data_IF_337815719650
#
_entry.id   IF_337815719650
#
_cell.length_a   1.000
_cell.length_b   1.000
_cell.length_c   1.000
_cell.angle_alpha   90.00
_cell.angle_beta   90.00
_cell.angle_gamma   90.00
#
_symmetry.space_group_name_H-M   'P 1'
#
loop_
_entity.id
_entity.type
_entity.pdbx_description
1 polymer ?
#
# COMPACT_ATOMS: atom_id res chain seq x y z
N UNK A 1 -33.41 -76.42 -2.89
CA UNK A 1 -32.73 -76.70 -1.52
C UNK A 1 -32.33 -75.58 -0.70
N UNK A 2 -33.45 -75.00 -0.35
CA UNK A 2 -33.46 -74.79 1.45
C UNK A 2 -31.99 -74.37 2.06
N UNK A 3 -31.72 -73.08 2.65
CA UNK A 3 -32.66 -72.64 3.64
C UNK A 3 -32.39 -71.22 3.96
N UNK A 4 -33.03 -70.26 3.95
CA UNK A 4 -34.14 -69.31 5.41
C UNK A 4 -32.68 -68.82 6.19
N UNK A 5 -32.42 -67.77 6.81
CA UNK A 5 -31.81 -67.52 8.25
C UNK A 5 -31.78 -66.06 8.04
N UNK A 6 -33.30 -65.66 8.91
CA UNK A 6 -33.62 -64.59 9.73
C UNK A 6 -32.59 -64.00 10.33
N UNK A 7 -32.27 -63.00 10.56
CA UNK A 7 -31.22 -62.48 12.07
C UNK A 7 -31.98 -60.91 12.21
N UNK A 8 -32.58 -61.10 13.37
CA UNK A 8 -33.00 -59.93 13.87
C UNK A 8 -32.22 -58.97 14.23
N UNK A 9 -32.93 -57.73 13.47
CA UNK A 9 -32.65 -56.59 14.11
C UNK A 9 -32.19 -55.82 15.53
N UNK A 10 -31.17 -55.23 15.66
CA UNK A 10 -31.51 -54.52 17.09
C UNK A 10 -30.78 -52.94 16.60
N UNK A 11 -32.09 -52.33 16.91
CA UNK A 11 -31.45 -50.74 16.97
C UNK A 11 -30.64 -49.79 18.58
N UNK A 12 -29.87 -49.92 18.62
CA UNK A 12 -29.48 -49.11 19.76
C UNK A 12 -30.50 -47.42 19.64
N UNK A 13 -30.73 -47.25 20.63
CA UNK A 13 -31.45 -45.78 20.77
C UNK A 13 -30.48 -44.22 20.74
N UNK A 14 -30.72 -43.92 19.62
CA UNK A 14 -30.00 -42.38 19.31
C UNK A 14 -30.12 -41.67 20.06
N UNK A 15 -28.63 -41.40 21.52
CA UNK A 15 -28.83 -40.25 21.99
C UNK A 15 -28.53 -39.31 21.20
N UNK A 16 -29.36 -38.28 21.62
CA UNK A 16 -29.51 -36.72 20.78
C UNK A 16 -28.27 -35.96 21.61
N UNK A 17 -27.02 -36.24 20.94
CA UNK A 17 -25.90 -35.85 21.25
C UNK A 17 -25.91 -33.99 20.25
N UNK A 18 -26.07 -33.17 21.22
CA UNK A 18 -26.73 -31.68 20.41
C UNK A 18 -24.81 -31.05 20.12
N UNK A 19 -25.03 -31.48 18.97
CA UNK A 19 -23.55 -30.93 18.51
C UNK A 19 -23.89 -29.18 18.47
N UNK A 20 -23.33 -28.51 19.61
CA UNK A 20 -22.55 -27.15 19.60
C UNK A 20 -21.51 -26.89 18.43
N UNK A 21 -22.28 -26.57 17.33
CA UNK A 21 -21.57 -25.74 16.39
C UNK A 21 -20.73 -24.34 16.74
N UNK A 22 -19.93 -24.54 17.35
CA UNK A 22 -18.89 -23.52 17.47
C UNK A 22 -18.84 -22.42 16.46
N UNK A 23 -19.38 -21.79 15.88
CA UNK A 23 -19.13 -20.86 14.61
C UNK A 23 -17.86 -19.86 15.02
N UNK A 24 -16.42 -20.41 15.23
CA UNK A 24 -15.27 -19.82 15.13
C UNK A 24 -15.17 -19.06 13.56
N UNK A 25 -15.86 -17.43 14.25
CA UNK A 25 -15.84 -16.97 12.72
C UNK A 25 -14.52 -16.21 12.55
N UNK A 26 -13.55 -16.82 11.67
CA UNK A 26 -12.14 -16.31 11.64
C UNK A 26 -12.68 -15.27 10.92
N UNK A 27 -12.33 -14.07 11.39
CA UNK A 27 -12.54 -12.51 10.99
C UNK A 27 -11.49 -12.33 10.50
N UNK A 28 -11.54 -12.25 8.90
CA UNK A 28 -10.43 -12.78 8.35
C UNK A 28 -9.88 -10.65 8.24
N UNK A 29 -8.57 -10.87 8.87
CA UNK A 29 -7.57 -9.65 9.44
C UNK A 29 -7.70 -8.83 7.70
N UNK A 30 -7.76 -7.91 8.30
CA UNK A 30 -8.01 -6.89 6.89
C UNK A 30 -6.15 -7.02 6.33
N UNK A 31 -5.89 -6.41 4.82
CA UNK A 31 -4.95 -6.74 4.55
C UNK A 31 -4.10 -5.79 5.20
N UNK A 32 -2.85 -5.94 5.32
CA UNK A 32 -1.99 -4.54 6.24
C UNK A 32 -2.02 -3.42 5.24
N UNK A 33 -2.23 -2.27 5.51
CA UNK A 33 -1.94 -1.34 4.95
C UNK A 33 -0.66 -1.09 3.89
N UNK A 34 -0.86 -0.53 3.05
CA UNK A 34 0.43 -0.71 2.08
C UNK A 34 1.36 0.71 2.35
N UNK A 35 2.90 -0.29 2.54
CA UNK A 35 3.66 0.30 3.42
C UNK A 35 4.87 -0.29 3.85
N UNK A 36 6.24 0.08 4.02
CA UNK A 36 7.14 -1.05 4.46
C UNK A 36 7.44 -1.24 6.19
N UNK A 37 8.15 -2.23 6.62
CA UNK A 37 8.40 -1.99 7.52
C UNK A 37 9.49 -1.31 8.58
N UNK A 38 10.46 -0.52 7.37
CA UNK A 38 11.87 0.60 7.75
C UNK A 38 11.10 1.42 6.47
N UNK A 39 12.45 2.48 6.60
CA UNK A 39 12.46 3.51 6.17
C UNK A 39 13.30 3.58 4.64
N UNK A 40 13.99 2.43 4.90
CA UNK A 40 15.06 2.16 3.77
C UNK A 40 14.30 1.26 2.69
N UNK A 41 13.80 0.70 3.43
CA UNK A 41 12.43 -0.53 2.77
C UNK A 41 11.40 0.46 1.92
N UNK A 42 10.95 1.26 2.21
CA UNK A 42 10.07 2.41 1.83
C UNK A 42 10.40 2.92 0.49
N UNK A 43 11.60 3.62 0.39
CA UNK A 43 12.10 3.84 -0.40
C UNK A 43 12.44 3.09 -1.34
N UNK A 44 13.20 1.71 -0.92
CA UNK A 44 13.24 0.66 -2.36
C UNK A 44 12.33 0.34 -2.62
N UNK A 45 11.24 0.04 -1.93
CA UNK A 45 9.77 -0.20 -2.77
C UNK A 45 9.16 1.00 -3.83
N UNK A 46 9.35 2.32 -2.85
CA UNK A 46 8.88 2.88 -3.78
C UNK A 46 9.61 2.83 -5.02
N UNK A 47 10.71 2.78 -5.01
CA UNK A 47 11.70 3.08 -5.96
C UNK A 47 11.63 2.06 -7.29
N UNK A 48 11.49 0.93 -6.65
CA UNK A 48 10.82 -0.50 -7.56
C UNK A 48 9.66 -0.47 -8.16
N UNK A 49 8.55 0.21 -7.63
CA UNK A 49 7.46 0.45 -8.15
C UNK A 49 7.60 1.09 -9.34
N UNK A 50 8.34 2.36 -9.14
CA UNK A 50 8.67 3.32 -10.65
C UNK A 50 9.00 3.09 -11.48
N UNK A 51 10.38 1.79 -11.19
CA UNK A 51 11.11 0.93 -12.18
C UNK A 51 10.35 0.03 -12.76
N UNK A 52 9.19 -0.38 -11.96
CA UNK A 52 7.96 -1.00 -13.20
C UNK A 52 7.02 -0.18 -13.75
N UNK A 53 7.54 0.65 -13.78
CA UNK A 53 5.88 1.42 -14.47
C UNK A 53 4.75 1.36 -13.50
N UNK A 54 4.89 0.94 -12.12
CA UNK A 54 3.38 0.55 -11.65
C UNK A 54 3.34 1.90 -10.33
N UNK A 55 2.52 2.70 -11.20
CA UNK A 55 1.98 4.55 -10.71
C UNK A 55 1.25 4.28 -9.47
N UNK A 56 0.09 2.51 -9.61
CA UNK A 56 -0.87 2.96 -8.58
C UNK A 56 0.03 2.24 -6.89
N UNK A 57 1.30 1.32 -7.18
CA UNK A 57 2.24 0.40 -6.19
C UNK A 57 2.61 1.95 -5.50
N UNK A 58 3.25 2.49 -6.71
CA UNK A 58 4.21 3.96 -5.99
C UNK A 58 3.20 4.99 -5.33
N UNK A 59 2.17 5.28 -5.81
CA UNK A 59 1.01 6.13 -5.04
C UNK A 59 0.51 5.80 -3.67
N UNK A 60 0.28 4.18 -3.60
CA UNK A 60 -0.30 4.07 -2.19
C UNK A 60 1.33 3.78 -1.47
N UNK A 61 2.55 3.95 -1.89
CA UNK A 61 3.67 4.21 -0.90
C UNK A 61 3.84 5.24 -0.38
N UNK A 62 2.69 6.45 -0.99
CA UNK A 62 3.31 7.72 -0.57
C UNK A 62 2.25 7.80 1.01
N UNK A 63 2.87 8.73 1.71
CA UNK A 63 2.36 9.50 2.76
C UNK A 63 0.96 9.67 2.33
N UNK A 64 -0.07 10.04 3.45
CA UNK A 64 -1.33 10.50 3.34
C UNK A 64 -1.24 12.58 3.12
N UNK A 65 -0.88 12.92 3.47
CA UNK A 65 0.27 14.06 3.77
C UNK A 65 0.70 14.58 1.58
N UNK A 66 1.21 13.83 1.26
CA UNK A 66 2.13 13.34 -0.05
C UNK A 66 0.50 13.04 -1.29
N UNK A 67 -0.35 12.03 -0.82
CA UNK A 67 -1.46 11.93 -1.56
C UNK A 67 -2.37 12.93 -1.99
N UNK A 68 -2.84 13.41 -0.59
CA UNK A 68 -3.72 14.61 -0.45
C UNK A 68 -3.53 15.92 -1.18
N UNK A 69 -2.31 16.54 -0.79
CA UNK A 69 -1.33 17.34 -1.50
C UNK A 69 -1.57 17.33 -3.26
N UNK A 70 -0.86 16.13 -3.64
CA UNK A 70 -0.92 15.65 -4.91
C UNK A 70 -2.74 16.06 -5.87
N UNK A 71 -3.89 15.14 -4.39
CA UNK A 71 -5.04 15.57 -5.05
C UNK A 71 -5.64 16.95 -5.38
N UNK A 72 -5.28 17.53 -4.55
CA UNK A 72 -5.31 18.98 -4.48
C UNK A 72 -4.87 20.00 -5.73
N UNK A 73 -3.55 19.56 -6.06
CA UNK A 73 -2.62 20.33 -7.07
C UNK A 73 -3.48 20.11 -8.51
N UNK A 74 -3.43 18.77 -8.57
CA UNK A 74 -4.39 18.44 -9.72
C UNK A 74 -5.98 18.63 -9.86
N UNK A 75 -6.91 18.82 -8.64
CA UNK A 75 -7.87 19.46 -8.44
C UNK A 75 -7.77 21.04 -9.19
N UNK A 76 -6.82 22.09 -8.12
CA UNK A 76 -6.66 22.83 -9.26
C UNK A 76 -6.23 23.01 -10.02
N UNK A 77 -5.09 22.44 -10.94
CA UNK A 77 -5.20 22.40 -12.64
C UNK A 77 -6.35 22.33 -13.46
N UNK A 78 -7.23 20.73 -12.90
CA UNK A 78 -8.44 21.47 -13.54
C UNK A 78 -9.67 22.68 -13.35
N UNK A 79 -9.56 22.74 -12.27
CA UNK A 79 -10.18 24.15 -11.91
C UNK A 79 -10.20 25.41 -12.55
N UNK A 80 -8.38 25.13 -13.01
CA UNK A 80 -7.77 26.37 -13.52
C UNK A 80 -7.58 26.27 -15.22
N UNK A 81 -7.82 25.32 -15.32
CA UNK A 81 -7.87 24.48 -17.15
C UNK A 81 -8.56 24.39 -17.96
N UNK A 82 -9.69 24.18 -17.70
CA UNK A 82 -11.43 23.31 -18.13
C UNK A 82 -10.98 22.75 -18.65
N UNK A 83 -11.52 22.58 -20.02
CA UNK A 83 -11.44 20.88 -20.85
C UNK A 83 -10.12 20.98 -21.84
N UNK A 84 -9.43 21.42 -21.67
CA UNK A 84 -7.79 21.10 -22.48
C UNK A 84 -7.00 20.22 -22.29
N UNK A 85 -7.44 19.09 -23.13
CA UNK A 85 -6.36 17.64 -23.29
C UNK A 85 -4.72 18.05 -22.30
N UNK A 86 -4.69 16.93 -21.25
CA UNK A 86 -3.45 16.57 -20.84
C UNK A 86 -3.63 17.50 -19.28
N UNK A 87 -4.80 17.96 -18.81
CA UNK A 87 -4.52 18.35 -17.71
C UNK A 87 -4.80 17.24 -16.95
N UNK A 88 -4.21 16.82 -15.20
CA UNK A 88 -4.26 15.39 -14.49
C UNK A 88 -5.71 15.09 -14.19
N UNK A 89 -6.30 14.30 -13.95
CA UNK A 89 -7.36 13.64 -13.89
C UNK A 89 -6.90 13.84 -12.38
N UNK A 90 -6.00 12.84 -11.40
CA UNK A 90 -5.99 12.52 -10.41
C UNK A 90 -4.26 13.14 -9.72
N UNK A 91 -3.73 13.16 -8.65
CA UNK A 91 -2.80 13.22 -8.26
C UNK A 91 -1.80 12.17 -8.32
N UNK A 92 -2.24 10.91 -8.55
CA UNK A 92 -1.22 9.92 -9.01
C UNK A 92 -0.56 10.17 -10.79
N UNK A 93 -1.91 10.78 -11.39
CA UNK A 93 -1.73 10.86 -12.74
C UNK A 93 -0.43 12.12 -13.08
N UNK A 94 -0.39 13.29 -12.02
CA UNK A 94 0.20 14.62 -11.92
C UNK A 94 1.72 13.56 -11.78
N UNK A 95 2.11 13.14 -10.32
CA UNK A 95 3.08 12.40 -10.47
C UNK A 95 3.59 11.65 -10.83
N UNK A 96 2.65 10.45 -11.66
CA UNK A 96 3.47 9.56 -12.32
C UNK A 96 3.24 9.53 -14.14
N UNK A 97 2.06 10.35 -14.51
CA UNK A 97 1.46 10.60 -15.88
C UNK A 97 2.84 10.83 -16.75
N UNK A 98 3.86 10.73 -16.74
CA UNK A 98 5.26 10.84 -17.59
C UNK A 98 6.07 9.70 -16.93
N UNK A 99 7.49 9.80 -18.27
CA UNK A 99 8.66 8.57 -18.22
C UNK A 99 8.51 8.35 -16.68
N UNK A 100 8.81 7.44 -16.30
CA UNK A 100 9.56 7.49 -14.61
C UNK A 100 11.03 7.26 -14.47
N UNK A 101 11.80 7.69 -13.58
CA UNK A 101 13.34 7.29 -13.56
C UNK A 101 13.24 5.86 -13.79
N UNK A 102 14.17 5.60 -14.72
CA UNK A 102 15.02 4.24 -14.61
C UNK A 102 16.07 4.12 -14.34
N UNK A 103 16.53 2.94 -13.60
CA UNK A 103 18.03 2.53 -13.29
C UNK A 103 18.09 2.50 -11.14
N UNK A 104 18.98 1.81 -10.85
CA UNK A 104 19.78 1.25 -9.64
C UNK A 104 19.62 2.41 -9.25
N UNK A 105 19.58 2.20 -7.98
CA UNK A 105 19.76 3.38 -6.69
C UNK A 105 20.57 2.68 -5.56
N UNK A 106 21.33 2.96 -5.22
CA UNK A 106 21.81 2.81 -3.73
C UNK A 106 20.54 3.70 -2.58
N UNK A 107 20.34 3.30 -1.55
CA UNK A 107 19.65 3.95 -0.55
C UNK A 107 20.45 3.51 0.99
N UNK A 108 20.39 4.17 1.83
CA UNK A 108 20.63 4.33 2.88
C UNK A 108 19.90 5.52 3.46
N UNK A 109 19.33 5.08 5.12
CA UNK A 109 19.04 5.50 6.06
C UNK A 109 20.31 6.48 6.65
N UNK A 110 20.18 8.09 6.73
CA UNK A 110 21.16 8.99 7.20
C UNK A 110 20.37 9.84 8.45
N UNK A 111 19.27 9.71 8.87
CA UNK A 111 18.92 9.92 10.57
C UNK A 111 17.31 9.53 10.80
N UNK A 112 16.98 9.35 11.98
CA UNK A 112 16.07 9.54 12.25
C UNK A 112 15.54 9.27 13.82
N UNK A 113 13.98 10.01 13.99
CA UNK A 113 14.00 10.58 14.69
C UNK A 113 11.97 10.02 15.28
N UNK A 114 11.88 9.43 15.85
CA UNK A 114 10.39 8.82 16.10
C UNK A 114 10.17 7.99 15.19
N UNK A 115 9.00 8.65 14.35
CA UNK A 115 7.88 8.14 13.29
C UNK A 115 8.60 8.93 11.79
N UNK A 116 9.88 9.90 12.18
CA UNK A 116 10.36 10.39 10.71
C UNK A 116 11.98 9.69 10.58
N UNK A 117 12.13 9.85 9.52
CA UNK A 117 13.19 9.37 8.67
C UNK A 117 13.86 10.32 7.34
N UNK A 118 14.99 10.31 7.64
CA UNK A 118 15.93 11.06 6.37
C UNK A 118 16.31 9.86 5.54
N UNK A 119 16.04 9.63 4.42
CA UNK A 119 16.87 8.42 3.54
C UNK A 119 17.50 9.03 2.47
N UNK A 120 18.71 9.13 2.12
CA UNK A 120 19.12 9.43 1.22
C UNK A 120 19.46 8.71 0.08
N UNK A 121 18.88 9.17 -1.75
CA UNK A 121 19.02 7.45 -2.42
C UNK A 121 20.08 7.94 -3.78
N UNK A 122 21.10 7.50 -4.38
CA UNK A 122 22.57 7.87 -4.73
C UNK A 122 21.75 7.04 -6.13
N UNK A 123 21.70 7.94 -6.93
CA UNK A 123 21.80 7.12 -8.77
C UNK A 123 22.47 6.92 -9.58
N UNK A 124 22.63 5.98 -10.27
CA UNK A 124 24.17 5.44 -11.14
C UNK A 124 24.94 6.79 -11.90
N UNK A 125 23.95 8.04 -11.73
CA UNK A 125 24.99 9.29 -11.89
C UNK A 125 25.62 9.80 -10.76
N UNK A 126 25.57 9.63 -9.70
CA UNK A 126 26.45 9.25 -8.18
C UNK A 126 25.52 10.95 -7.70
N UNK A 127 24.66 11.32 -8.57
CA UNK A 127 23.38 12.20 -7.43
C UNK A 127 22.65 11.92 -6.53
N UNK A 128 23.01 12.83 -5.59
CA UNK A 128 22.11 12.37 -3.85
C UNK A 128 21.24 13.14 -4.29
N UNK A 129 20.25 12.29 -3.42
CA UNK A 129 18.35 12.86 -3.33
C UNK A 129 17.79 12.60 -1.87
N UNK A 130 17.48 13.50 -0.87
CA UNK A 130 17.46 12.83 0.34
C UNK A 130 15.74 12.95 0.51
N UNK A 131 15.07 11.61 0.73
CA UNK A 131 13.76 11.27 0.81
C UNK A 131 13.43 11.80 2.28
N UNK A 132 12.36 12.63 2.40
CA UNK A 132 11.37 12.32 4.07
C UNK A 132 10.74 11.03 4.15
N UNK A 133 10.59 10.24 4.78
CA UNK A 133 9.70 9.07 5.15
C UNK A 133 9.47 9.33 6.59
N UNK A 134 7.74 9.08 6.86
CA UNK A 134 7.27 8.98 7.65
C UNK A 134 6.36 7.57 8.10
N UNK A 135 6.48 7.49 9.42
CA UNK A 135 5.84 6.02 10.46
C UNK A 135 3.90 6.38 9.92
N UNK A 136 2.95 5.73 9.20
CA UNK A 136 1.75 6.08 9.39
C UNK A 136 1.66 4.41 9.92
N UNK A 137 0.35 4.60 10.37
CA UNK A 137 -0.32 3.59 10.60
C UNK A 137 0.42 2.18 10.72
N UNK A 138 1.92 2.36 11.61
CA UNK A 138 2.68 1.10 12.17
C UNK A 138 3.43 0.84 10.98
N UNK A 139 3.32 1.43 9.38
CA UNK A 139 3.89 1.18 8.39
C UNK A 139 5.05 2.44 7.77
N UNK A 140 5.91 2.71 7.34
CA UNK A 140 6.72 3.49 6.65
C UNK A 140 6.41 4.51 5.48
N UNK A 141 6.09 5.08 5.40
CA UNK A 141 6.02 5.78 3.59
C UNK A 141 6.58 6.96 3.15
N UNK A 142 6.65 7.00 2.09
CA UNK A 142 7.70 8.16 1.46
C UNK A 142 6.98 9.81 1.94
N UNK A 143 7.47 10.45 1.70
CA UNK A 143 6.68 11.67 2.04
C UNK A 143 7.17 12.78 1.13
N UNK A 144 6.86 13.50 -0.30
CA UNK A 144 7.43 13.98 -0.70
C UNK A 144 6.99 15.70 -0.28
N UNK A 145 8.02 16.50 -0.81
CA UNK A 145 7.55 17.80 -0.38
C UNK A 145 7.26 18.28 -2.14
N UNK A 146 5.64 18.54 -2.04
CA UNK A 146 5.52 19.19 -2.88
C UNK A 146 5.54 20.63 -3.42
N UNK A 147 5.27 21.47 -4.24
CA UNK A 147 5.62 23.01 -4.42
C UNK A 147 3.97 23.25 -3.94
N UNK A 148 3.53 24.21 -3.13
CA UNK A 148 2.31 24.91 -2.63
C UNK A 148 1.71 23.74 -1.83
N UNK A 149 2.57 23.32 -1.06
CA UNK A 149 2.29 22.32 0.56
C UNK A 149 1.94 23.70 1.19
N UNK A 150 2.68 24.41 1.09
CA UNK A 150 2.90 25.85 2.65
C UNK A 150 2.19 26.89 2.22
N UNK A 151 1.32 26.73 1.01
CA UNK A 151 0.38 28.15 0.97
C UNK A 151 -1.02 28.19 1.38
N UNK A 152 -0.86 28.02 2.59
CA UNK A 152 -2.16 27.94 4.09
C UNK A 152 -1.73 28.42 5.02
N UNK A 153 -1.29 29.91 5.03
CA UNK A 153 -1.33 30.52 6.43
C UNK A 153 -2.68 31.32 6.26
#
# INVERSE_FOLDING_TARGET
MIASGAGNGYCPPVRRAALLLCLFGCKAAAPPPPGAAGPVEAVQEFAAALQRGDAAAAYALLSTRTQREADRIAARARAAGGDAGGVPESGRQMLFGSALPQGKVEVREISRQGDVAQVEVVDQSRRARTFRVVREDGVWKVDLDLPGADGGG
#
